data_IF_619326962467
#
_entry.id   IF_619326962467
#
_cell.length_a   1.000
_cell.length_b   1.000
_cell.length_c   1.000
_cell.angle_alpha   90.00
_cell.angle_beta   90.00
_cell.angle_gamma   90.00
#
_symmetry.space_group_name_H-M   'P 1'
#
loop_
_entity.id
_entity.type
_entity.pdbx_description
1 polymer ?
#
# COMPACT_ATOMS: atom_id res chain seq x y z
N UNK A 1 0.47 6.25 32.13
CA UNK A 1 0.10 6.28 30.74
C UNK A 1 0.31 5.09 30.54
N UNK A 2 -0.47 4.36 30.52
CA UNK A 2 -0.49 3.32 29.18
C UNK A 2 -0.51 3.19 28.30
N UNK A 3 0.61 3.23 28.00
CA UNK A 3 0.56 3.08 26.08
C UNK A 3 -0.48 2.39 25.71
N UNK A 4 -1.47 3.11 25.00
CA UNK A 4 -2.69 2.36 24.10
C UNK A 4 -1.74 1.87 23.22
N UNK A 5 -1.42 0.67 22.69
CA UNK A 5 -0.58 0.38 21.64
C UNK A 5 -1.41 1.10 20.60
N UNK A 6 -0.99 1.66 19.69
CA UNK A 6 -1.23 2.35 18.69
C UNK A 6 -1.43 0.83 17.42
N UNK A 7 -2.86 0.58 17.21
CA UNK A 7 -3.19 -0.24 16.35
C UNK A 7 -2.75 0.18 14.72
N UNK A 8 -1.52 0.14 14.60
CA UNK A 8 -0.86 0.61 12.91
C UNK A 8 -0.58 -0.55 12.13
N UNK A 9 -0.61 -1.78 12.58
CA UNK A 9 0.56 -3.14 11.84
C UNK A 9 -0.80 -3.75 11.16
N UNK A 10 -2.45 -3.74 11.17
CA UNK A 10 -3.32 -4.50 10.89
C UNK A 10 -3.15 -4.67 9.70
N UNK A 11 -2.55 -5.78 8.55
CA UNK A 11 -2.73 -6.26 7.30
C UNK A 11 -4.72 -6.36 6.70
N UNK A 12 -4.77 -5.97 5.73
CA UNK A 12 -6.15 -5.97 5.12
C UNK A 12 -5.99 -6.07 3.87
N UNK A 13 -6.11 -7.64 3.29
CA UNK A 13 -5.64 -8.32 1.84
C UNK A 13 -6.87 -7.78 1.10
N UNK A 14 -6.69 -7.08 -0.19
CA UNK A 14 -8.12 -6.47 -1.03
C UNK A 14 -8.20 -7.87 -2.47
N UNK A 15 -9.74 -8.53 -2.54
CA UNK A 15 -9.38 -9.72 -2.93
C UNK A 15 -11.03 -9.60 -4.00
N UNK A 16 -11.00 -9.96 -4.84
CA UNK A 16 -12.08 -10.44 -6.27
C UNK A 16 -12.13 -11.20 -6.80
N UNK A 17 -12.71 -12.33 -6.80
CA UNK A 17 -12.59 -13.98 -7.60
C UNK A 17 -11.66 -14.71 -7.40
N UNK A 18 -10.91 -14.56 -6.28
CA UNK A 18 -9.65 -15.42 -5.80
C UNK A 18 -9.65 -15.65 -4.66
N UNK A 19 -10.79 -16.99 -4.16
CA UNK A 19 -10.45 -17.61 -2.93
C UNK A 19 -9.31 -18.02 -2.42
N UNK A 20 -8.71 -18.61 -3.52
CA UNK A 20 -7.55 -19.09 -2.86
C UNK A 20 -6.70 -17.94 -1.96
N UNK A 21 -6.33 -16.52 -2.80
CA UNK A 21 -5.90 -15.48 -2.22
C UNK A 21 -4.43 -15.95 -1.97
N UNK A 22 -3.14 -15.90 -2.63
CA UNK A 22 -1.86 -16.31 -2.47
C UNK A 22 -0.97 -15.55 -1.03
N UNK A 23 -1.73 -14.38 -1.42
CA UNK A 23 -1.03 -13.47 0.04
C UNK A 23 -1.65 -13.84 1.57
N UNK A 24 -2.96 -14.78 1.72
CA UNK A 24 -3.15 -15.07 3.00
C UNK A 24 -2.28 -16.29 2.97
N UNK A 25 -2.35 -17.31 2.04
CA UNK A 25 -1.52 -18.70 1.92
C UNK A 25 0.21 -17.91 2.59
N UNK A 26 1.05 -17.15 2.09
CA UNK A 26 1.95 -16.63 2.23
C UNK A 26 2.16 -16.33 3.61
N UNK A 27 1.27 -15.68 4.16
CA UNK A 27 1.35 -14.96 5.62
C UNK A 27 1.17 -16.49 6.61
N UNK A 28 -0.09 -17.14 6.50
CA UNK A 28 0.64 -18.20 6.80
C UNK A 28 1.51 -19.52 7.00
N UNK A 29 2.00 -19.41 5.89
CA UNK A 29 3.40 -20.06 5.45
C UNK A 29 4.19 -19.93 6.16
N UNK A 30 4.81 -18.25 6.46
CA UNK A 30 5.83 -17.85 7.36
C UNK A 30 5.48 -17.53 8.37
N UNK A 31 3.83 -17.96 8.83
CA UNK A 31 3.70 -17.63 10.39
C UNK A 31 3.48 -16.27 11.03
N UNK A 32 2.83 -15.91 9.93
CA UNK A 32 3.21 -14.10 10.26
C UNK A 32 2.08 -13.92 11.48
N UNK A 33 2.57 -13.10 12.36
CA UNK A 33 1.96 -13.04 14.22
C UNK A 33 1.30 -11.93 14.12
N UNK A 34 0.44 -11.11 13.65
CA UNK A 34 0.10 -9.93 13.38
C UNK A 34 -1.25 -10.13 12.92
N UNK A 35 -2.23 -9.79 12.80
CA UNK A 35 -3.55 -9.03 12.56
C UNK A 35 -3.70 -9.32 10.97
N UNK A 36 -4.22 -9.75 10.53
CA UNK A 36 -4.54 -9.87 9.21
C UNK A 36 -6.05 -10.50 8.54
N UNK A 37 -6.80 -9.22 7.76
CA UNK A 37 -8.08 -10.00 6.88
C UNK A 37 -8.05 -9.60 5.25
N UNK A 38 -8.98 -10.47 5.07
CA UNK A 38 -8.85 -10.83 3.12
C UNK A 38 -10.86 -9.74 3.23
N UNK A 39 -10.53 -8.82 2.71
CA UNK A 39 -11.73 -7.76 2.66
C UNK A 39 -12.29 -7.88 0.91
N UNK A 40 -13.72 -8.27 0.94
CA UNK A 40 -14.13 -8.89 -0.22
C UNK A 40 -15.72 -7.59 -0.17
N UNK A 41 -16.12 -7.30 -1.34
CA UNK A 41 -17.30 -6.98 -1.63
C UNK A 41 -18.41 -7.72 -1.58
N UNK A 42 -19.73 -7.74 -1.09
CA UNK A 42 -20.82 -8.49 -1.00
C UNK A 42 -21.11 -9.02 -2.55
N UNK A 43 -20.71 -7.91 -3.66
CA UNK A 43 -21.26 -8.82 -4.98
C UNK A 43 -20.31 -9.79 -5.37
N UNK A 44 -19.03 -10.03 -5.02
CA UNK A 44 -18.51 -10.97 -5.16
C UNK A 44 -18.98 -12.25 -5.05
N UNK A 45 -19.15 -13.09 -6.53
CA UNK A 45 -19.85 -14.33 -6.69
C UNK A 45 -18.80 -15.48 -6.18
N UNK A 46 -18.12 -15.36 -5.62
CA UNK A 46 -16.64 -16.77 -5.06
C UNK A 46 -16.85 -16.02 -3.11
N UNK A 47 -17.48 -15.03 -3.19
CA UNK A 47 -17.78 -14.56 -1.63
C UNK A 47 -17.51 -15.73 -0.52
N UNK A 48 -18.71 -17.09 -1.10
CA UNK A 48 -19.18 -18.46 -0.30
C UNK A 48 -17.78 -19.18 -0.24
N UNK A 49 -16.73 -18.82 -1.05
CA UNK A 49 -15.73 -19.60 -0.92
C UNK A 49 -14.74 -18.96 -0.21
N UNK A 50 -14.64 -17.81 -0.01
CA UNK A 50 -13.69 -17.04 1.13
C UNK A 50 -14.04 -17.59 2.30
N UNK A 51 -15.66 -17.47 2.70
CA UNK A 51 -15.93 -17.78 4.05
C UNK A 51 -15.84 -19.21 4.16
N UNK A 52 -15.90 -20.04 3.28
CA UNK A 52 -15.52 -21.53 3.42
C UNK A 52 -14.12 -21.48 4.08
N UNK A 53 -12.95 -21.07 3.26
CA UNK A 53 -11.87 -21.68 3.76
C UNK A 53 -10.89 -20.31 4.72
N UNK A 54 -11.67 -19.59 4.44
CA UNK A 54 -10.96 -18.67 5.71
C UNK A 54 -11.44 -17.99 6.87
N UNK A 55 -13.12 -18.32 7.27
CA UNK A 55 -13.90 -17.99 8.04
C UNK A 55 -13.71 -16.83 8.48
N UNK A 56 -13.72 -16.33 9.93
CA UNK A 56 -13.54 -15.16 10.43
C UNK A 56 -12.97 -13.69 9.68
N UNK A 57 -11.54 -14.60 9.12
CA UNK A 57 -10.74 -13.64 8.67
C UNK A 57 -11.25 -13.01 7.31
N UNK A 58 -12.45 -13.28 6.78
CA UNK A 58 -13.11 -12.56 5.67
C UNK A 58 -13.88 -11.93 6.38
N UNK A 59 -13.83 -10.11 5.80
CA UNK A 59 -14.73 -9.21 6.14
C UNK A 59 -15.21 -8.77 4.62
N UNK A 60 -16.39 -8.84 4.59
CA UNK A 60 -17.06 -7.89 4.01
C UNK A 60 -17.93 -7.10 3.94
N UNK A 61 -17.76 -6.07 2.35
CA UNK A 61 -18.22 -4.60 2.58
C UNK A 61 -19.14 -4.51 1.32
N UNK A 62 -20.38 -3.46 1.78
CA UNK A 62 -21.37 -3.18 0.77
C UNK A 62 -20.60 -2.67 -0.11
N UNK A 63 -20.89 -3.32 -1.57
CA UNK A 63 -20.14 -2.60 -2.87
C UNK A 63 -21.07 -1.58 -3.18
N UNK A 64 -22.79 -1.68 -3.23
CA UNK A 64 -23.53 -0.79 -3.42
C UNK A 64 -22.90 0.29 -3.28
N UNK A 65 -23.32 0.75 -1.73
CA UNK A 65 -22.73 1.94 -1.05
C UNK A 65 -21.72 2.30 -1.29
N UNK A 66 -20.09 1.32 -1.39
CA UNK A 66 -19.18 1.68 -1.54
C UNK A 66 -18.65 3.17 -3.01
N UNK A 67 -19.52 2.31 -3.82
CA UNK A 67 -19.52 2.41 -5.28
C UNK A 67 -19.96 3.83 -5.56
N UNK A 68 -21.25 4.39 -4.59
CA UNK A 68 -21.83 5.68 -4.62
C UNK A 68 -20.90 6.84 -4.15
N UNK A 69 -20.04 6.26 -3.21
CA UNK A 69 -19.37 7.62 -2.45
C UNK A 69 -17.53 7.39 -3.24
N UNK A 70 -17.23 6.37 -4.09
CA UNK A 70 -16.19 6.38 -4.78
C UNK A 70 -16.62 7.11 -6.52
N UNK A 71 -15.15 8.75 -6.26
CA UNK A 71 -15.51 9.10 -7.38
C UNK A 71 -14.09 8.04 -8.18
N UNK A 72 -14.93 7.39 -9.44
CA UNK A 72 -14.16 6.71 -11.03
C UNK A 72 -13.46 7.56 -11.82
N UNK A 73 -13.56 8.94 -11.43
CA UNK A 73 -13.27 9.90 -12.55
C UNK A 73 -14.07 10.15 -14.13
N UNK A 74 -15.15 9.10 -14.57
CA UNK A 74 -15.55 9.24 -15.52
C UNK A 74 -17.20 8.65 -14.81
N UNK A 75 -18.00 9.22 -16.26
CA UNK A 75 -19.62 8.74 -16.08
C UNK A 75 -19.77 7.48 -16.78
N UNK A 76 -19.12 6.03 -16.67
CA UNK A 76 -19.28 4.94 -16.92
C UNK A 76 -20.11 4.18 -15.97
N UNK A 77 -20.94 3.69 -16.12
CA UNK A 77 -21.89 2.86 -14.88
C UNK A 77 -21.34 1.64 -14.60
N UNK A 78 -21.37 1.03 -13.58
CA UNK A 78 -20.83 0.02 -12.74
C UNK A 78 -20.61 -1.16 -13.29
N UNK A 79 -22.08 -1.26 -13.94
CA UNK A 79 -22.52 -2.43 -14.19
C UNK A 79 -22.00 -3.04 -16.00
N UNK A 80 -21.68 -2.35 -16.65
CA UNK A 80 -21.05 -2.44 -18.13
C UNK A 80 -19.27 -2.60 -17.51
N UNK A 81 -19.16 -1.79 -16.91
CA UNK A 81 -17.66 -1.21 -16.73
C UNK A 81 -17.30 -1.51 -14.93
N UNK A 82 -16.69 -2.59 -14.24
CA UNK A 82 -16.48 -2.80 -13.25
C UNK A 82 -15.28 -1.70 -12.84
N UNK A 83 -15.98 -1.61 -11.37
CA UNK A 83 -14.83 -0.64 -11.08
C UNK A 83 -13.48 -1.43 -10.55
N UNK A 84 -12.68 -0.45 -10.61
CA UNK A 84 -10.94 -1.20 -10.01
C UNK A 84 -10.74 -0.88 -8.78
N UNK A 85 -9.42 -1.28 -8.14
CA UNK A 85 -9.47 -1.42 -6.69
C UNK A 85 -9.92 -0.13 -5.74
N UNK A 86 -9.95 0.94 -6.03
CA UNK A 86 -10.33 1.86 -5.18
C UNK A 86 -11.74 2.00 -4.22
N UNK A 87 -12.78 1.12 -5.20
CA UNK A 87 -14.13 1.23 -3.65
C UNK A 87 -13.71 0.12 -2.97
N UNK A 88 -12.77 -0.97 -2.63
CA UNK A 88 -12.56 -1.75 -1.62
C UNK A 88 -11.22 -1.16 -1.17
N UNK A 89 -10.57 -0.27 -1.47
CA UNK A 89 -9.48 0.26 -0.57
C UNK A 89 -10.13 1.49 -0.18
N UNK A 90 -11.00 1.97 -0.35
CA UNK A 90 -12.07 3.46 0.27
C UNK A 90 -12.84 2.04 1.66
N UNK A 91 -13.21 1.05 1.25
CA UNK A 91 -13.75 0.44 2.35
C UNK A 91 -12.87 -0.23 3.37
N UNK A 92 -12.00 -0.51 2.90
CA UNK A 92 -11.02 -0.39 3.84
C UNK A 92 -10.26 0.22 5.02
N UNK A 93 -10.31 1.68 4.39
CA UNK A 93 -10.07 2.62 5.46
C UNK A 93 -11.16 2.96 6.28
N UNK A 94 -12.53 2.63 6.23
CA UNK A 94 -13.42 2.86 6.86
C UNK A 94 -13.49 1.71 7.83
N UNK A 95 -13.35 0.46 7.52
CA UNK A 95 -13.39 -0.37 8.51
C UNK A 95 -12.18 -0.76 9.32
N UNK A 96 -11.33 0.13 9.07
CA UNK A 96 -9.79 0.10 9.82
C UNK A 96 -9.96 1.44 10.92
N UNK A 97 -11.18 2.08 9.98
CA UNK A 97 -11.49 3.33 11.02
C UNK A 97 -12.29 3.09 12.24
N UNK A 98 -13.54 2.42 11.98
CA UNK A 98 -14.44 1.47 12.96
C UNK A 98 -13.55 0.85 13.96
N UNK A 99 -12.83 0.02 13.27
CA UNK A 99 -12.04 -0.68 14.50
C UNK A 99 -10.91 0.21 15.31
N UNK A 100 -11.21 1.36 15.42
CA UNK A 100 -10.09 2.04 16.23
C UNK A 100 -8.30 1.88 15.82
N UNK A 101 -8.26 1.87 14.64
CA UNK A 101 -6.97 1.77 14.16
C UNK A 101 -6.31 3.05 13.80
N UNK A 102 -4.83 3.63 14.09
CA UNK A 102 -4.69 4.91 13.19
C UNK A 102 -4.14 4.72 12.07
N UNK A 103 -3.68 3.71 11.61
CA UNK A 103 -2.82 2.83 10.01
C UNK A 103 -3.30 1.52 9.99
N UNK A 104 -3.42 1.19 8.89
CA UNK A 104 -3.58 -0.14 8.49
C UNK A 104 -2.73 -0.24 7.27
N UNK A 105 -2.74 -1.48 6.81
CA UNK A 105 -1.88 -2.07 5.73
C UNK A 105 -2.89 -2.32 4.32
N UNK A 106 -2.44 -2.33 3.03
CA UNK A 106 -3.34 -2.67 2.40
C UNK A 106 -2.28 -3.39 1.35
N UNK A 107 -2.66 -5.02 0.96
CA UNK A 107 -1.66 -5.54 0.51
C UNK A 107 -3.28 -6.47 -1.09
N UNK A 108 -2.22 -6.64 -1.95
CA UNK A 108 -3.30 -7.16 -3.17
C UNK A 108 -3.09 -8.47 -2.93
N UNK A 109 -3.64 -9.30 -3.30
CA UNK A 109 -3.72 -10.92 -3.36
C UNK A 109 -2.92 -12.04 -4.01
N UNK A 110 -2.39 -11.39 -4.66
CA UNK A 110 -1.02 -12.11 -5.39
C UNK A 110 0.02 -11.89 -5.11
N UNK A 111 0.82 -12.21 -3.55
CA UNK A 111 2.16 -11.89 -3.37
C UNK A 111 2.80 -13.52 -2.88
N UNK A 112 3.58 -13.61 -3.49
CA UNK A 112 4.15 -15.00 -3.47
C UNK A 112 5.34 -15.04 -2.32
N UNK A 113 5.61 -14.14 -1.51
CA UNK A 113 6.57 -14.07 -0.90
C UNK A 113 7.11 -12.51 -0.40
N UNK A 114 7.87 -12.09 0.35
CA UNK A 114 8.63 -11.12 0.77
C UNK A 114 9.65 -11.55 1.10
N UNK A 115 10.89 -10.78 0.31
CA UNK A 115 12.50 -10.84 0.46
C UNK A 115 12.68 -9.63 1.36
N UNK A 116 14.19 -9.61 2.39
CA UNK A 116 14.66 -8.10 2.91
C UNK A 116 15.40 -8.15 2.39
N UNK A 117 16.38 -6.68 2.24
CA UNK A 117 18.21 -6.68 2.43
C UNK A 117 18.86 -6.72 2.97
N UNK A 118 19.71 -8.11 2.82
CA UNK A 118 20.77 -8.08 4.40
C UNK A 118 21.78 -7.92 3.51
N UNK A 119 22.72 -6.10 4.56
CA UNK A 119 23.65 -5.92 4.31
C UNK A 119 24.92 -6.73 4.34
N UNK A 120 24.55 -7.79 5.56
CA UNK A 120 26.04 -8.62 5.29
C UNK A 120 25.89 -9.63 4.16
N UNK A 121 24.94 -9.94 3.56
CA UNK A 121 25.31 -10.76 2.30
C UNK A 121 25.04 -10.20 1.10
N UNK A 122 25.20 -8.91 1.16
CA UNK A 122 25.16 -8.09 -0.10
C UNK A 122 24.23 -8.43 -1.18
N UNK A 123 22.82 -9.29 -0.41
CA UNK A 123 22.06 -9.47 -0.92
C UNK A 123 20.57 -9.40 -0.70
N UNK A 124 18.99 -9.75 -1.07
CA UNK A 124 17.91 -10.08 -0.58
C UNK A 124 18.18 -11.86 0.06
N UNK A 125 17.17 -11.69 0.85
CA UNK A 125 17.35 -12.93 1.62
C UNK A 125 15.33 -13.65 1.46
N UNK A 126 15.06 -14.30 1.76
CA UNK A 126 13.92 -14.59 1.68
C UNK A 126 13.67 -14.46 3.38
N UNK A 127 12.23 -13.62 3.51
CA UNK A 127 11.68 -14.01 4.82
C UNK A 127 10.87 -15.39 4.99
N UNK A 128 11.33 -16.28 5.90
CA UNK A 128 10.79 -17.51 6.51
C UNK A 128 9.97 -17.27 7.19
N UNK A 129 10.46 -16.61 8.49
CA UNK A 129 9.89 -16.18 9.55
C UNK A 129 8.93 -15.35 9.48
N UNK A 130 7.65 -15.31 9.88
CA UNK A 130 6.45 -14.08 9.40
C UNK A 130 6.74 -12.57 10.82
N UNK A 131 7.70 -12.95 12.09
CA UNK A 131 7.85 -12.25 13.15
C UNK A 131 9.03 -11.47 12.73
N UNK A 132 10.03 -11.84 11.73
CA UNK A 132 10.92 -10.32 10.74
C UNK A 132 9.93 -9.69 9.96
N UNK A 133 9.04 -9.92 9.62
CA UNK A 133 8.00 -9.08 8.28
C UNK A 133 7.32 -8.37 9.15
N UNK A 134 6.60 -8.76 10.56
CA UNK A 134 6.21 -8.08 11.32
C UNK A 134 6.34 -6.73 12.09
N UNK A 135 7.51 -7.23 12.46
CA UNK A 135 8.85 -6.27 12.88
C UNK A 135 8.88 -4.81 12.07
N UNK A 136 9.51 -5.35 11.02
CA UNK A 136 10.00 -4.78 9.85
C UNK A 136 8.52 -3.69 9.46
N UNK A 137 7.71 -4.22 8.95
CA UNK A 137 6.52 -3.41 8.79
C UNK A 137 6.04 -2.47 10.18
N UNK A 138 5.58 -3.21 11.68
CA UNK A 138 5.09 -2.41 12.74
C UNK A 138 6.80 -1.12 12.66
N UNK A 139 7.62 -0.74 12.49
CA UNK A 139 8.88 0.00 12.62
C UNK A 139 8.40 1.01 11.25
N UNK A 140 8.16 0.59 9.98
CA UNK A 140 7.66 1.44 9.07
C UNK A 140 6.46 2.04 9.32
N UNK A 141 5.51 1.42 9.77
CA UNK A 141 4.17 1.98 9.71
C UNK A 141 4.19 3.26 11.37
N UNK A 142 4.86 2.71 12.22
CA UNK A 142 5.15 3.79 13.14
C UNK A 142 6.15 5.23 13.09
N UNK A 143 6.68 4.83 12.09
CA UNK A 143 7.47 5.75 11.32
C UNK A 143 6.49 6.96 10.42
N UNK A 144 5.37 6.19 10.01
CA UNK A 144 4.86 7.03 9.42
C UNK A 144 3.39 7.50 9.95
N UNK A 145 3.23 7.01 10.99
CA UNK A 145 2.06 7.57 11.81
C UNK A 145 2.90 8.65 12.63
N UNK A 146 4.11 8.72 13.62
CA UNK A 146 4.98 9.74 13.99
C UNK A 146 5.38 10.68 13.10
N UNK A 147 5.52 10.64 11.63
CA UNK A 147 5.70 11.65 10.69
C UNK A 147 4.44 11.88 9.63
N UNK A 148 3.26 11.59 10.47
CA UNK A 148 1.97 12.10 9.86
C UNK A 148 1.75 11.96 8.08
N UNK A 149 2.96 10.34 7.60
CA UNK A 149 2.79 10.73 6.68
C UNK A 149 1.46 10.08 5.83
N UNK A 150 0.87 10.35 4.55
CA UNK A 150 -0.41 10.00 4.10
C UNK A 150 0.12 8.37 3.66
N UNK A 151 1.45 8.36 2.94
CA UNK A 151 1.27 6.40 2.36
C UNK A 151 2.99 6.01 3.05
N UNK A 152 3.28 5.03 3.73
CA UNK A 152 4.67 4.38 3.36
C UNK A 152 4.26 2.82 2.86
N UNK A 153 5.13 2.67 2.69
CA UNK A 153 5.30 1.17 2.31
C UNK A 153 6.49 0.91 1.52
N UNK A 154 6.41 -0.49 1.04
CA UNK A 154 7.43 -1.28 0.08
C UNK A 154 7.54 -1.35 -1.10
N UNK A 155 8.56 -1.54 -1.81
CA UNK A 155 8.38 -1.79 -3.44
C UNK A 155 8.34 -3.27 -3.78
N UNK A 156 7.87 -3.84 -4.73
CA UNK A 156 8.44 -4.81 -5.87
C UNK A 156 9.85 -5.27 -5.89
N UNK A 157 10.58 -6.35 -5.57
CA UNK A 157 11.52 -6.99 -5.90
C UNK A 157 12.43 -6.79 -7.11
N UNK A 158 11.93 -6.59 -7.77
CA UNK A 158 12.59 -5.80 -9.39
C UNK A 158 12.51 -4.39 -9.69
N UNK A 159 12.30 -3.97 -8.68
CA UNK A 159 12.79 -2.69 -8.67
C UNK A 159 14.07 -2.48 -7.84
N UNK A 160 15.37 -1.93 -8.53
CA UNK A 160 16.55 -1.61 -8.17
C UNK A 160 16.50 -1.50 -6.52
N UNK A 161 16.94 -2.43 -5.72
CA UNK A 161 17.51 -1.90 -4.58
C UNK A 161 19.28 -1.43 -4.47
N UNK A 162 18.92 -0.33 -4.56
CA UNK A 162 20.51 0.65 -4.14
C UNK A 162 20.37 0.12 -2.24
N UNK A 163 21.55 -0.34 -2.32
CA UNK A 163 21.66 -0.79 -1.04
C UNK A 163 22.32 -0.17 -0.31
N UNK A 164 22.50 1.53 -0.47
CA UNK A 164 22.82 2.71 -0.18
C UNK A 164 21.78 3.61 0.10
N UNK A 165 20.48 3.26 -0.69
CA UNK A 165 19.68 4.04 -0.36
C UNK A 165 18.35 3.21 0.10
N UNK A 166 18.38 3.42 1.81
CA UNK A 166 17.21 2.58 2.51
C UNK A 166 15.55 2.87 2.35
N UNK A 167 15.24 3.81 1.79
CA UNK A 167 14.15 4.60 1.32
C UNK A 167 14.28 5.83 0.88
N UNK A 168 12.87 5.93 0.14
CA UNK A 168 12.92 7.26 -0.36
C UNK A 168 11.95 7.95 -0.83
N UNK A 169 11.61 9.61 -0.47
CA UNK A 169 10.47 10.41 -0.13
C UNK A 169 10.12 10.10 -2.34
N UNK A 170 9.42 9.31 -2.25
CA UNK A 170 9.15 9.04 -3.56
C UNK A 170 7.55 8.55 -3.72
N UNK A 171 6.89 9.75 -4.63
CA UNK A 171 5.82 9.38 -5.01
C UNK A 171 5.24 8.09 -5.91
N UNK A 172 5.76 6.99 -5.07
CA UNK A 172 6.02 5.58 -5.58
C UNK A 172 5.64 4.53 -4.58
N UNK A 173 4.35 4.70 -3.78
CA UNK A 173 4.76 2.94 -2.75
C UNK A 173 3.66 2.14 -4.01
N UNK A 174 4.46 1.17 -3.81
CA UNK A 174 3.90 0.38 -4.96
C UNK A 174 3.35 -0.93 -4.02
N UNK A 175 2.17 -1.27 -4.19
CA UNK A 175 1.25 -2.41 -3.87
C UNK A 175 0.91 -2.82 -2.27
N UNK A 176 2.30 -2.44 -1.22
CA UNK A 176 1.83 -2.81 -0.13
C UNK A 176 1.85 -1.20 1.00
N UNK A 177 1.05 -0.73 0.89
CA UNK A 177 0.68 0.60 1.31
C UNK A 177 0.15 0.49 2.89
N UNK A 178 0.50 1.04 3.88
CA UNK A 178 0.54 1.70 5.00
C UNK A 178 -0.18 3.33 5.02
N UNK A 179 -1.16 3.21 5.24
CA UNK A 179 -2.92 4.25 5.42
C UNK A 179 -2.98 4.69 6.90
N UNK A 180 -2.98 6.22 6.58
CA UNK A 180 -3.77 6.62 7.73
C UNK A 180 -5.61 6.06 8.09
N UNK A 181 -5.93 5.81 8.86
CA UNK A 181 -7.43 5.30 8.69
C UNK A 181 -8.32 6.51 9.30
N UNK A 182 -7.77 7.41 9.76
CA UNK A 182 -8.87 8.69 10.05
C UNK A 182 -9.12 9.37 8.61
N UNK A 183 -10.06 10.27 8.69
CA UNK A 183 -10.25 10.45 7.59
C UNK A 183 -9.57 12.21 7.45
N UNK A 184 -9.29 12.64 8.32
CA UNK A 184 -8.34 13.62 7.89
C UNK A 184 -7.43 13.85 7.28
N UNK A 185 -6.32 12.31 8.04
CA UNK A 185 -5.05 12.36 7.04
C UNK A 185 -4.99 11.18 5.61
N UNK A 186 -6.12 10.32 5.78
CA UNK A 186 -6.75 10.16 4.63
C UNK A 186 -6.90 10.28 3.25
N UNK A 187 -5.79 10.03 1.83
CA UNK A 187 -6.46 10.80 0.94
C UNK A 187 -7.49 9.63 0.17
N UNK A 188 -8.63 9.61 -0.49
CA UNK A 188 -9.19 9.27 -0.84
C UNK A 188 -8.76 8.55 -2.36
N UNK A 189 -9.07 7.21 -2.65
CA UNK A 189 -8.93 6.49 -3.91
C UNK A 189 -9.52 6.69 -5.03
N UNK A 190 -9.09 7.50 -6.10
CA UNK A 190 -10.19 7.84 -7.03
C UNK A 190 -9.84 7.12 -8.38
N UNK A 191 -10.23 7.10 -9.07
CA UNK A 191 -10.32 6.63 -10.51
C UNK A 191 -10.53 4.88 -10.74
N UNK A 192 -10.76 4.75 -12.11
CA UNK A 192 -11.30 3.33 -12.42
C UNK A 192 -10.18 2.52 -12.79
N UNK A 193 -8.66 3.28 -12.84
CA UNK A 193 -7.90 2.59 -13.48
C UNK A 193 -6.61 3.27 -12.78
N UNK A 194 -5.60 2.85 -12.76
CA UNK A 194 -4.26 3.69 -12.64
C UNK A 194 -4.15 4.11 -11.05
N UNK A 195 -5.48 3.64 -10.11
CA UNK A 195 -5.51 4.00 -8.97
C UNK A 195 -4.63 4.26 -8.20
N UNK A 196 -2.96 3.48 -8.21
CA UNK A 196 -1.73 3.72 -7.63
C UNK A 196 -1.18 5.35 -7.73
N UNK A 197 -1.12 5.38 -9.08
CA UNK A 197 -0.49 6.79 -9.76
C UNK A 197 -1.47 8.04 -9.39
N UNK A 198 -2.57 7.77 -9.36
CA UNK A 198 -3.93 8.41 -9.25
C UNK A 198 -3.91 9.19 -7.47
N UNK A 199 -3.60 7.93 -6.75
CA UNK A 199 -3.59 8.25 -5.43
C UNK A 199 -2.70 8.89 -4.89
N UNK A 200 -1.22 8.83 -5.48
CA UNK A 200 0.41 9.35 -5.42
C UNK A 200 0.00 10.98 -5.90
N UNK A 201 -0.70 10.90 -7.13
CA UNK A 201 -0.89 12.38 -7.20
C UNK A 201 -1.51 13.49 -6.41
N UNK A 202 -2.55 12.62 -5.78
CA UNK A 202 -3.46 13.29 -5.07
C UNK A 202 -2.73 13.74 -3.93
N UNK A 203 -2.04 12.79 -2.88
CA UNK A 203 -1.18 12.94 -2.11
C UNK A 203 -0.31 14.32 -2.13
N UNK A 204 0.22 14.32 -2.90
CA UNK A 204 2.03 15.15 -3.21
C UNK A 204 0.73 17.02 -3.42
N UNK A 205 -0.52 16.63 -4.20
CA UNK A 205 -1.10 17.96 -4.79
C UNK A 205 -1.86 18.26 -3.81
N UNK A 206 -1.92 18.09 -2.58
CA UNK A 206 -2.61 18.16 -0.95
C UNK A 206 -1.74 18.39 0.21
N UNK A 207 -0.14 18.78 -0.52
CA UNK A 207 0.77 18.52 0.04
C UNK A 207 1.27 17.64 1.14
N UNK A 208 0.76 16.24 0.62
CA UNK A 208 1.23 14.66 1.50
C UNK A 208 2.42 14.59 0.93
N UNK A 209 2.89 13.62 1.72
CA UNK A 209 3.92 12.75 1.97
C UNK A 209 3.90 11.41 1.23
N UNK A 210 4.90 10.49 0.85
CA UNK A 210 4.79 9.28 0.63
C UNK A 210 6.16 8.91 1.04
N UNK A 211 6.69 7.65 1.61
CA UNK A 211 7.34 6.94 1.47
C UNK A 211 7.57 5.78 1.04
N UNK A 212 8.51 4.89 0.27
CA UNK A 212 9.42 4.12 0.13
C UNK A 212 9.75 3.22 0.74
N UNK A 213 9.85 2.25 0.81
CA UNK A 213 11.38 1.52 2.06
C UNK A 213 11.65 0.69 0.77
N UNK A 214 13.18 0.80 0.98
CA UNK A 214 13.64 -0.32 -0.44
C UNK A 214 14.63 -1.22 -0.02
N UNK A 215 14.08 -1.89 1.08
CA UNK A 215 15.58 -2.58 2.05
C UNK A 215 13.97 -3.98 2.36
N UNK A 216 12.55 -3.62 2.02
CA UNK A 216 11.69 -4.92 2.17
C UNK A 216 11.11 -4.75 1.23
N UNK A 217 11.17 -5.67 0.15
CA UNK A 217 10.22 -6.17 -1.09
C UNK A 217 8.99 -7.39 -0.99
N UNK A 218 8.59 -7.07 -1.91
CA UNK A 218 7.40 -8.26 -2.62
C UNK A 218 8.07 -9.30 -3.54
N UNK A 219 7.50 -10.27 -3.25
CA UNK A 219 7.91 -11.26 -4.69
C UNK A 219 6.51 -11.31 -5.38
N UNK A 220 6.05 -11.13 -6.53
CA UNK A 220 4.64 -11.39 -7.05
C UNK A 220 4.79 -12.75 -8.42
N UNK A 221 4.27 -12.97 -8.58
CA UNK A 221 3.49 -13.85 -9.97
C UNK A 221 4.00 -13.09 -10.72
N UNK A 222 3.85 -13.65 -12.22
CA UNK A 222 3.87 -12.66 -13.18
C UNK A 222 2.73 -12.10 -13.51
N UNK A 223 2.54 -10.92 -13.68
CA UNK A 223 1.67 -9.72 -14.13
C UNK A 223 0.84 -10.31 -14.77
N UNK A 224 -0.61 -10.13 -14.74
CA UNK A 224 -1.54 -10.67 -15.48
C UNK A 224 -1.29 -11.99 -15.96
N UNK A 225 -1.00 -12.86 -15.36
CA UNK A 225 -0.98 -14.25 -15.44
C UNK A 225 -2.38 -15.01 -15.13
N UNK A 226 -3.29 -14.16 -13.95
CA UNK A 226 -4.32 -14.93 -13.33
C UNK A 226 -5.44 -14.25 -14.06
N UNK A 227 -7.00 -14.92 -14.22
CA UNK A 227 -8.17 -14.33 -14.37
C UNK A 227 -8.32 -13.14 -13.01
N UNK A 228 -9.19 -12.68 -13.16
CA UNK A 228 -10.19 -11.87 -12.55
C UNK A 228 -9.26 -10.82 -11.56
N UNK A 229 -9.88 -9.74 -11.13
CA UNK A 229 -9.24 -8.61 -10.69
C UNK A 229 -9.59 -7.47 -11.88
N UNK A 230 -8.03 -6.72 -11.65
CA UNK A 230 -7.91 -5.95 -12.62
C UNK A 230 -7.67 -6.26 -14.01
N UNK A 231 -7.16 -7.66 -14.62
CA UNK A 231 -6.94 -8.03 -15.40
C UNK A 231 -8.02 -7.84 -16.69
N UNK A 232 -9.05 -8.33 -16.41
CA UNK A 232 -10.12 -8.07 -17.56
C UNK A 232 -10.34 -6.97 -18.03
N UNK A 233 -10.34 -5.29 -16.95
CA UNK A 233 -10.11 -4.53 -17.84
C UNK A 233 -9.43 -3.83 -18.20
N UNK A 234 -7.90 -4.65 -18.39
CA UNK A 234 -6.34 -3.75 -18.85
C UNK A 234 -7.09 -4.85 -19.98
N UNK A 235 -7.04 -5.76 -20.49
CA UNK A 235 -7.46 -6.32 -21.78
C UNK A 235 -8.31 -5.86 -22.62
N UNK A 236 -9.41 -5.80 -22.17
CA UNK A 236 -10.68 -4.86 -22.83
C UNK A 236 -10.09 -3.21 -23.33
N UNK A 237 -9.67 -2.59 -22.60
CA UNK A 237 -9.83 -1.29 -22.69
C UNK A 237 -7.91 -0.57 -23.00
N UNK A 238 -7.07 -1.44 -22.72
CA UNK A 238 -5.61 -1.59 -23.32
C UNK A 238 -4.81 -0.27 -22.17
N UNK A 239 -3.42 -0.16 -22.45
CA UNK A 239 -2.86 1.10 -21.58
C UNK A 239 -2.81 2.31 -22.09
N UNK A 240 -3.80 2.59 -22.99
CA UNK A 240 -4.28 4.07 -23.57
C UNK A 240 -5.29 4.52 -22.17
N UNK A 241 -5.98 3.81 -22.32
CA UNK A 241 -7.24 4.76 -21.20
C UNK A 241 -6.89 4.48 -19.89
N UNK A 242 -6.41 3.07 -19.21
CA UNK A 242 -4.89 3.27 -18.19
C UNK A 242 -4.71 5.01 -17.63
N UNK A 243 -4.27 5.45 -18.87
CA UNK A 243 -2.83 6.65 -18.76
C UNK A 243 -3.87 7.74 -19.21
N UNK A 244 -4.85 7.65 -19.77
CA UNK A 244 -5.68 9.01 -19.67
C UNK A 244 -6.19 9.33 -18.53
N UNK A 245 -6.77 8.21 -17.12
CA UNK A 245 -6.65 8.78 -15.62
C UNK A 245 -5.80 9.26 -15.41
N UNK A 246 -4.58 9.08 -15.64
CA UNK A 246 -3.53 9.65 -15.32
C UNK A 246 -3.79 10.79 -15.43
N UNK A 247 -3.52 11.50 -17.00
CA UNK A 247 -3.90 12.89 -17.72
C UNK A 247 -4.98 13.92 -16.83
N UNK A 248 -6.34 13.05 -16.58
CA UNK A 248 -7.59 13.24 -16.22
C UNK A 248 -7.14 14.04 -14.42
N UNK A 249 -6.41 13.09 -13.96
CA UNK A 249 -5.96 13.53 -12.51
C UNK A 249 -4.95 14.43 -12.61
N UNK A 250 -4.35 14.54 -13.46
CA UNK A 250 -2.79 16.06 -13.45
C UNK A 250 -2.49 15.99 -15.02
N UNK A 251 -3.64 16.99 -16.02
CA UNK A 251 -2.61 17.31 -17.64
C UNK A 251 -1.73 17.97 -17.53
N UNK A 252 -1.24 18.62 -16.84
CA UNK A 252 0.15 19.69 -16.54
C UNK A 252 1.52 18.87 -16.37
N UNK A 253 1.34 17.82 -15.90
CA UNK A 253 2.34 16.90 -15.10
C UNK A 253 2.27 15.10 -15.69
N UNK A 254 1.15 14.97 -15.89
CA UNK A 254 0.82 13.32 -16.80
C UNK A 254 1.00 13.64 -18.08
N UNK A 255 1.59 12.65 -18.84
CA UNK A 255 1.80 12.72 -20.83
C UNK A 255 1.57 11.04 -21.03
N UNK A 256 0.58 11.15 -21.82
CA UNK A 256 1.25 9.87 -22.70
C UNK A 256 2.52 9.93 -24.01
N UNK A 257 2.90 8.24 -23.24
CA UNK A 257 4.08 7.96 -24.08
C UNK A 257 3.74 6.93 -24.80
N UNK A 258 4.78 6.40 -25.97
CA UNK A 258 4.32 5.33 -26.23
C UNK A 258 6.00 4.64 -26.36
N UNK A 259 6.22 3.51 -25.61
CA UNK A 259 7.15 3.15 -25.39
C UNK A 259 6.68 1.58 -25.09
N UNK A 260 8.02 0.76 -25.56
CA UNK A 260 7.69 -0.98 -25.30
C UNK A 260 6.33 -1.68 -26.05
N UNK A 261 6.39 -1.24 -27.33
CA UNK A 261 5.20 -1.38 -27.96
C UNK A 261 4.09 -1.22 -27.38
N UNK A 262 3.75 -0.16 -26.51
CA UNK A 262 2.10 0.15 -25.95
C UNK A 262 2.18 1.74 -25.20
N UNK A 263 1.54 2.27 -24.92
CA UNK A 263 1.09 3.50 -24.25
C UNK A 263 1.00 2.88 -22.66
N UNK A 264 1.87 4.03 -22.07
CA UNK A 264 2.40 4.48 -20.43
C UNK A 264 2.24 5.78 -20.24
N UNK A 265 1.99 6.07 -19.23
CA UNK A 265 1.94 7.34 -18.52
C UNK A 265 3.79 8.08 -18.57
N UNK A 266 3.65 9.23 -18.19
CA UNK A 266 4.88 9.55 -17.84
C UNK A 266 4.34 10.96 -16.93
N UNK A 267 4.77 10.54 -16.10
CA UNK A 267 4.65 11.63 -14.71
C UNK A 267 5.43 12.29 -14.21
N UNK A 268 5.71 13.74 -14.43
CA UNK A 268 6.54 15.01 -14.51
C UNK A 268 6.08 15.39 -12.84
N UNK A 269 6.88 14.34 -11.77
CA UNK A 269 6.69 14.20 -10.13
C UNK A 269 7.00 15.50 -9.63
N UNK A 270 8.31 16.52 -10.08
CA UNK A 270 8.83 17.44 -10.12
C UNK A 270 7.55 18.87 -9.62
N UNK A 271 6.57 18.53 -10.56
CA UNK A 271 5.51 19.36 -10.75
C UNK A 271 4.19 19.53 -9.56
N UNK A 272 4.19 17.93 -9.16
CA UNK A 272 3.23 18.02 -8.43
C UNK A 272 3.95 18.02 -6.66
N UNK A 273 5.24 18.05 -6.97
CA UNK A 273 5.51 18.13 -5.44
C UNK A 273 5.22 19.66 -4.93
N UNK A 274 5.04 19.20 -3.31
CA UNK A 274 4.66 21.08 -3.13
C UNK A 274 5.66 21.86 -2.81
N UNK A 275 5.58 23.15 -3.08
CA UNK A 275 6.60 24.01 -2.20
C UNK A 275 6.77 24.05 -0.69
N UNK A 276 7.89 23.60 -0.54
CA UNK A 276 8.16 24.17 0.36
C UNK A 276 7.67 25.61 1.13
N UNK A 277 6.95 25.77 2.37
CA UNK A 277 6.96 26.93 2.38
C UNK A 277 8.02 28.16 2.72
N UNK A 278 7.91 28.95 2.74
CA UNK A 278 8.64 30.26 2.86
C UNK A 278 8.99 30.11 4.18
N UNK A 279 10.12 30.12 4.82
CA UNK A 279 10.39 30.04 6.29
C UNK A 279 9.72 30.77 7.60
N UNK A 280 9.39 31.70 6.83
CA UNK A 280 8.17 33.02 7.59
C UNK A 280 7.15 31.88 7.88
N UNK A 281 6.61 31.33 7.38
CA UNK A 281 5.52 30.01 7.33
C UNK A 281 5.75 29.23 8.56
N UNK A 282 7.34 28.75 8.79
CA UNK A 282 7.34 27.56 9.65
C UNK A 282 7.78 28.19 10.62
N UNK A 283 7.77 28.90 11.37
CA UNK A 283 8.22 29.72 12.55
C UNK A 283 6.58 30.00 13.47
N UNK A 284 5.06 29.70 13.04
CA UNK A 284 4.07 29.90 13.59
C UNK A 284 4.07 28.17 14.50
N UNK A 285 4.77 27.24 13.75
CA UNK A 285 3.85 25.91 14.62
C UNK A 285 5.02 25.52 15.84
N UNK A 286 6.30 26.61 15.73
CA UNK A 286 7.55 26.04 17.03
C UNK A 286 8.38 25.04 16.41
N UNK A 287 9.81 24.91 16.73
CA UNK A 287 10.44 23.64 16.62
C UNK A 287 9.27 22.23 16.98
N UNK A 288 9.34 20.74 16.35
CA UNK A 288 8.94 20.09 16.88
C UNK A 288 9.47 19.61 18.26
N UNK A 289 9.23 19.20 19.06
CA UNK A 289 9.49 19.08 20.48
C UNK A 289 10.80 17.78 20.31
N UNK A 290 11.91 18.34 20.86
CA UNK A 290 13.14 17.57 20.70
C UNK A 290 12.68 16.01 20.85
N UNK A 291 13.32 15.02 19.58
CA UNK A 291 12.53 13.17 20.05
C UNK A 291 13.30 13.35 21.57
N UNK A 292 12.52 12.57 21.96
CA UNK A 292 13.02 11.80 23.49
C UNK A 292 14.32 10.92 23.31
N UNK A 293 15.31 11.28 24.10
CA UNK A 293 16.56 10.82 24.02
C UNK A 293 16.42 9.70 24.25
N UNK A 294 16.28 8.81 23.47
CA UNK A 294 16.18 6.97 22.86
C UNK A 294 17.68 6.66 23.35
N UNK A 295 17.59 6.35 24.36
CA UNK A 295 18.94 5.41 25.16
C UNK A 295 18.39 4.01 24.72
N UNK A 296 17.72 3.68 23.41
CA UNK A 296 18.07 2.06 23.02
C UNK A 296 19.36 1.54 22.81
N UNK A 297 20.06 0.90 23.18
CA UNK A 297 21.36 0.11 22.64
C UNK A 297 20.34 -0.77 22.21
N UNK A 298 20.45 -0.93 20.50
CA UNK A 298 19.73 -1.56 19.99
C UNK A 298 20.76 -3.07 19.91
N UNK A 299 21.38 -2.99 20.96
CA UNK A 299 23.27 -3.93 20.41
C UNK A 299 22.44 -4.59 21.06
N UNK A 300 21.53 -5.12 22.16
CA UNK A 300 21.39 -6.14 22.91
C UNK A 300 19.71 -6.65 23.04
N UNK A 301 19.42 -6.60 22.38
CA UNK A 301 17.86 -7.24 22.27
C UNK A 301 18.06 -8.74 21.75
N UNK A 302 17.13 -9.47 22.21
CA UNK A 302 16.96 -10.72 21.88
C UNK A 302 16.33 -11.14 20.42
N UNK A 303 16.00 -9.68 19.64
CA UNK A 303 15.52 -9.70 18.47
C UNK A 303 16.79 -9.50 17.55
N UNK A 304 17.62 -8.95 18.29
CA UNK A 304 18.68 -8.14 17.17
C UNK A 304 19.71 -9.78 16.73
N UNK A 305 19.82 -10.71 17.55
CA UNK A 305 19.86 -12.06 18.09
C UNK A 305 19.29 -12.71 17.25
N UNK A 306 18.20 -12.83 17.41
CA UNK A 306 17.19 -13.52 16.16
C UNK A 306 17.30 -13.00 14.93
N UNK A 307 17.44 -12.03 14.45
CA UNK A 307 17.50 -11.25 13.02
C UNK A 307 19.02 -11.64 12.52
N UNK A 308 20.07 -11.80 13.41
CA UNK A 308 21.57 -12.23 13.27
C UNK A 308 21.32 -13.60 12.51
N UNK A 309 20.49 -14.83 13.15
CA UNK A 309 20.53 -15.70 13.11
C UNK A 309 19.72 -16.17 12.07
N UNK A 310 18.60 -15.43 11.43
CA UNK A 310 17.59 -15.68 10.61
C UNK A 310 18.42 -15.43 9.10
N UNK A 311 19.35 -14.47 9.38
CA UNK A 311 20.01 -13.76 7.97
C UNK A 311 21.11 -14.68 7.95
N UNK A 312 22.03 -15.21 8.34
CA UNK A 312 23.07 -16.12 8.48
C UNK A 312 22.62 -17.36 7.65
#
# INVERSE_FOLDING_TARGET
MTTDILRVNTIYIISKGRPRCRTAQTLERIRYPGEWHIVCGNNDETLPQYQERWGERVLVFDWHDEITRTDTMDNLGFEKYPSGACPVRNATRRISDERGEARHWQFDDDYLGFTIWSRELGKNVVISDGAILYEAMLKIAEFGYRARMQNVGFVLDTMESHPEQRYTFSPRVFNAHNLPSTPDLFVPWVGRMNDDIINAINIWRRGGYEMSVKYLHIEFAKTQSEPGGMTDLYRNDGTARKTAYGILAAPSAVKLVFRFERYHHATAWGKLRPKLLDEKWSRESGPPPAPPKQTHSLAKSALADKWRKALL
#
